data_IF_756303199293
#
_entry.id   IF_756303199293
#
_cell.length_a   1.000
_cell.length_b   1.000
_cell.length_c   1.000
_cell.angle_alpha   90.00
_cell.angle_beta   90.00
_cell.angle_gamma   90.00
#
_symmetry.space_group_name_H-M   'P 1'
#
loop_
_entity.id
_entity.type
_entity.pdbx_description
1 polymer ?
#
# COMPACT_ATOMS: atom_id res chain seq x y z
N UNK A 1 -9.37 24.97 16.89
CA UNK A 1 -9.55 25.30 15.88
C UNK A 1 -8.86 26.80 15.50
N UNK A 2 -9.14 27.13 14.41
CA UNK A 2 -8.60 28.55 13.99
C UNK A 2 -8.34 29.85 14.54
N UNK A 3 -9.42 30.02 15.94
CA UNK A 3 -9.22 31.24 16.72
C UNK A 3 -8.41 30.47 17.88
N UNK A 4 -7.85 29.30 18.15
CA UNK A 4 -6.81 29.17 19.35
C UNK A 4 -7.62 28.31 20.03
N UNK A 5 -9.03 27.99 19.97
CA UNK A 5 -9.10 27.07 20.90
C UNK A 5 -9.25 26.03 21.00
N UNK A 6 -9.16 25.32 22.37
CA UNK A 6 -8.43 23.87 21.93
C UNK A 6 -9.82 23.26 22.67
N UNK A 7 -10.69 22.10 22.05
CA UNK A 7 -11.45 21.07 22.17
C UNK A 7 -11.21 19.87 22.38
N UNK A 8 -11.92 18.83 22.92
CA UNK A 8 -11.88 17.36 23.28
C UNK A 8 -13.05 16.87 22.73
N UNK A 9 -13.16 16.13 21.52
CA UNK A 9 -13.81 15.32 20.78
C UNK A 9 -13.77 13.85 20.79
N UNK A 10 -15.00 13.48 20.88
CA UNK A 10 -15.24 11.81 21.06
C UNK A 10 -14.90 11.45 22.60
N UNK A 11 -15.14 10.06 22.79
CA UNK A 11 -15.03 9.49 24.35
C UNK A 11 -14.56 8.03 24.23
N UNK A 12 -15.25 7.42 25.53
CA UNK A 12 -14.54 5.93 25.71
C UNK A 12 -15.79 4.87 24.85
N UNK A 13 -17.05 5.68 24.33
CA UNK A 13 -17.65 4.96 23.80
C UNK A 13 -18.19 5.56 22.45
N UNK A 14 -18.63 4.00 21.66
CA UNK A 14 -18.78 4.66 20.12
C UNK A 14 -20.10 6.12 20.23
N UNK A 15 -20.99 6.12 20.95
CA UNK A 15 -22.08 6.83 21.20
C UNK A 15 -21.45 8.77 20.92
N UNK A 16 -22.04 9.51 20.79
CA UNK A 16 -21.77 10.89 20.60
C UNK A 16 -23.29 12.00 20.79
N UNK A 17 -22.87 12.17 22.33
CA UNK A 17 -23.58 13.26 22.71
C UNK A 17 -24.03 14.53 21.36
N UNK A 18 -24.91 14.48 20.65
CA UNK A 18 -25.18 15.20 19.07
C UNK A 18 -24.66 14.74 18.22
N UNK A 19 -24.08 15.67 17.30
CA UNK A 19 -23.70 16.05 16.31
C UNK A 19 -22.35 14.84 16.19
N UNK A 20 -21.41 14.11 15.25
CA UNK A 20 -20.25 13.28 15.30
C UNK A 20 -19.03 13.87 14.73
N UNK A 21 -19.18 14.75 15.76
CA UNK A 21 -17.65 16.12 15.25
C UNK A 21 -16.52 15.06 14.91
N UNK A 22 -16.71 13.79 15.69
CA UNK A 22 -14.99 13.55 15.35
C UNK A 22 -15.30 12.58 14.15
N UNK A 23 -16.08 12.38 13.28
CA UNK A 23 -16.32 11.68 12.13
C UNK A 23 -15.97 12.57 11.10
N UNK A 24 -16.36 14.15 11.61
CA UNK A 24 -16.64 15.49 10.60
C UNK A 24 -14.75 16.08 10.76
N UNK A 25 -14.00 15.72 11.71
CA UNK A 25 -13.01 16.03 11.94
C UNK A 25 -11.69 15.06 11.51
N UNK A 26 -11.65 13.68 11.17
CA UNK A 26 -11.52 12.72 10.43
C UNK A 26 -11.28 13.08 8.92
N UNK A 27 -10.14 12.86 8.47
CA UNK A 27 -10.04 13.07 7.24
C UNK A 27 -9.68 14.73 6.77
N UNK A 28 -10.15 15.77 7.35
CA UNK A 28 -10.20 16.86 7.36
C UNK A 28 -9.07 17.52 6.82
N UNK A 29 -8.07 17.11 6.79
CA UNK A 29 -6.38 17.37 6.03
C UNK A 29 -6.35 18.80 6.43
N UNK A 30 -6.62 19.17 7.98
CA UNK A 30 -6.14 20.17 8.64
C UNK A 30 -6.96 21.61 8.37
N UNK A 31 -8.18 21.52 7.66
CA UNK A 31 -9.04 22.45 6.73
C UNK A 31 -9.57 22.99 7.83
N UNK A 32 -10.20 22.28 9.25
CA UNK A 32 -10.84 22.49 9.74
C UNK A 32 -10.69 22.69 11.28
N UNK A 33 -9.21 22.23 11.71
CA UNK A 33 -8.97 22.31 12.95
C UNK A 33 -7.26 21.81 13.29
N UNK A 34 -6.69 21.98 13.71
CA UNK A 34 -4.92 21.40 14.23
C UNK A 34 -5.71 20.35 14.78
N UNK A 35 -5.04 18.80 14.76
CA UNK A 35 -4.99 17.68 15.77
C UNK A 35 -3.82 17.46 16.59
N UNK A 36 -3.82 17.61 17.81
CA UNK A 36 -2.80 17.60 18.71
C UNK A 36 -2.37 16.84 19.45
N UNK A 37 -3.88 15.91 19.62
CA UNK A 37 -3.52 15.17 20.42
C UNK A 37 -4.99 13.54 20.16
N UNK A 38 -4.29 12.65 20.10
CA UNK A 38 -5.34 11.69 19.48
C UNK A 38 -5.03 10.22 20.50
N UNK A 39 -6.11 9.89 20.73
CA UNK A 39 -6.25 8.68 21.94
C UNK A 39 -7.12 7.20 21.29
N UNK A 40 -6.07 6.28 21.13
CA UNK A 40 -6.33 5.40 20.18
C UNK A 40 -6.46 4.16 20.48
N UNK A 41 -7.55 2.78 20.66
CA UNK A 41 -7.01 1.59 20.91
C UNK A 41 -5.75 1.15 20.42
N UNK A 42 -5.10 0.51 21.68
CA UNK A 42 -3.89 -0.32 20.98
C UNK A 42 -4.28 -1.65 20.35
N UNK A 43 -3.58 -2.05 19.54
CA UNK A 43 -3.74 -3.98 19.03
C UNK A 43 -1.89 -4.25 19.81
N UNK A 44 -2.37 -5.63 20.42
CA UNK A 44 -1.04 -6.54 20.50
C UNK A 44 -0.32 -6.28 19.62
N UNK A 45 1.17 -6.09 19.49
CA UNK A 45 1.90 -6.49 18.79
C UNK A 45 2.06 -7.73 18.30
N UNK A 46 2.19 -7.88 16.92
CA UNK A 46 2.41 -9.35 16.70
C UNK A 46 3.74 -9.83 16.77
N UNK A 47 4.02 -11.31 16.67
CA UNK A 47 5.08 -12.28 17.28
C UNK A 47 6.11 -12.14 15.93
N UNK A 48 5.57 -12.21 14.34
CA UNK A 48 6.68 -12.18 13.30
C UNK A 48 5.59 -11.36 12.47
N UNK A 49 6.93 -11.13 11.13
CA UNK A 49 5.80 -10.07 9.92
C UNK A 49 6.74 -10.95 9.15
N UNK A 50 6.52 -10.94 7.77
CA UNK A 50 6.98 -11.56 6.56
C UNK A 50 6.35 -10.84 5.80
N UNK A 51 7.56 -10.03 4.65
CA UNK A 51 6.92 -9.55 3.04
C UNK A 51 7.35 -10.44 2.48
N UNK A 52 5.93 -10.76 1.63
CA UNK A 52 6.85 -10.92 -0.16
C UNK A 52 6.61 -9.97 -1.36
N UNK A 53 7.85 -10.43 -1.93
CA UNK A 53 8.35 -9.59 -3.10
C UNK A 53 7.48 -9.79 -3.90
N UNK A 54 6.23 -9.56 -5.29
CA UNK A 54 6.12 -10.49 -6.14
C UNK A 54 5.98 -9.95 -7.57
N UNK A 55 6.74 -10.00 -8.64
CA UNK A 55 6.94 -9.08 -9.88
C UNK A 55 5.63 -9.93 -10.73
N UNK A 56 5.35 -9.00 -11.74
CA UNK A 56 4.00 -10.15 -12.68
C UNK A 56 4.36 -9.53 -14.23
N UNK A 57 4.58 -10.57 -15.41
CA UNK A 57 4.69 -9.31 -16.57
C UNK A 57 3.45 -8.87 -17.02
N UNK A 58 2.15 -8.80 -16.40
CA UNK A 58 1.47 -7.19 -16.80
C UNK A 58 0.71 -7.00 -15.22
N UNK A 59 0.16 -5.68 -15.79
CA UNK A 59 -0.32 -4.94 -14.39
C UNK A 59 -1.99 -5.60 -14.65
N UNK A 60 -2.55 -6.36 -15.43
CA UNK A 60 -3.48 -7.59 -15.03
C UNK A 60 -3.32 -8.23 -13.74
N UNK A 61 -2.30 -9.13 -14.76
CA UNK A 61 -1.87 -10.34 -13.24
C UNK A 61 -1.61 -9.85 -11.72
N UNK A 62 -1.00 -8.27 -11.91
CA UNK A 62 -1.01 -7.89 -10.49
C UNK A 62 -2.03 -7.60 -9.46
N UNK A 63 -3.27 -6.50 -10.42
CA UNK A 63 -4.28 -6.92 -10.02
C UNK A 63 -5.19 -7.46 -9.64
N UNK A 64 -4.77 -8.50 -10.62
CA UNK A 64 -5.96 -9.55 -10.08
C UNK A 64 -5.36 -9.92 -9.10
N UNK A 65 -3.84 -10.94 -8.73
CA UNK A 65 -3.53 -10.81 -7.65
C UNK A 65 -4.19 -11.01 -6.50
N UNK A 66 -3.75 -9.49 -6.25
CA UNK A 66 -4.18 -8.44 -5.45
C UNK A 66 -6.04 -8.74 -4.65
N UNK A 67 -6.94 -8.91 -6.24
CA UNK A 67 -8.49 -9.10 -5.95
C UNK A 67 -8.30 -10.57 -5.06
N UNK A 68 -7.58 -11.72 -5.83
CA UNK A 68 -8.00 -12.52 -4.95
C UNK A 68 -7.46 -13.23 -3.85
N UNK A 69 -6.46 -12.38 -3.23
CA UNK A 69 -5.65 -12.34 -2.02
C UNK A 69 -6.90 -12.10 -1.35
N UNK A 70 -7.23 -10.99 -1.54
CA UNK A 70 -8.54 -10.21 -0.56
C UNK A 70 -9.83 -11.35 -0.69
N UNK A 71 -10.16 -11.86 -1.30
CA UNK A 71 -11.50 -12.80 -2.24
C UNK A 71 -11.30 -13.84 -1.24
N UNK A 72 -9.45 -14.42 -0.91
CA UNK A 72 -9.43 -15.31 -0.32
C UNK A 72 -9.55 -15.52 1.28
N UNK A 73 -10.15 -14.17 2.03
CA UNK A 73 -9.91 -13.81 2.91
C UNK A 73 -8.90 -13.53 4.05
N UNK A 74 -7.53 -12.94 3.57
CA UNK A 74 -6.57 -13.19 3.35
C UNK A 74 -6.22 -11.30 3.68
N UNK A 75 -6.08 -11.33 4.88
CA UNK A 75 -5.71 -9.42 5.17
C UNK A 75 -4.98 -9.21 5.45
N UNK A 76 -3.64 -8.67 4.61
CA UNK A 76 -2.24 -8.06 4.70
C UNK A 76 -2.05 -7.35 5.73
N UNK A 77 -1.06 -7.31 6.33
CA UNK A 77 -0.76 -5.65 7.63
C UNK A 77 -0.56 -4.64 6.55
N UNK A 78 -0.07 -5.35 5.01
CA UNK A 78 0.16 -4.29 4.10
C UNK A 78 0.30 -4.56 2.70
N UNK A 79 -0.17 -4.28 1.62
CA UNK A 79 -0.28 -4.47 0.26
C UNK A 79 -0.09 -3.36 -0.49
N UNK A 80 0.85 -3.35 -1.65
CA UNK A 80 1.14 -2.22 -2.47
C UNK A 80 1.78 -2.83 -3.69
N UNK A 81 0.99 -2.07 -4.55
CA UNK A 81 1.60 -2.50 -6.13
C UNK A 81 1.97 -1.14 -6.50
N UNK A 82 3.10 -1.28 -7.24
CA UNK A 82 3.94 -0.23 -8.24
C UNK A 82 4.12 -1.09 -9.69
N UNK A 83 3.92 -0.04 -10.97
CA UNK A 83 3.77 -0.28 -11.71
C UNK A 83 5.90 -0.25 -12.66
N UNK A 84 5.78 -0.39 -13.40
CA UNK A 84 7.87 -0.71 -13.72
C UNK A 84 7.99 0.69 -14.05
N UNK A 85 7.42 1.89 -14.00
CA UNK A 85 7.92 3.13 -13.93
C UNK A 85 8.45 2.82 -12.54
N UNK A 86 8.12 3.68 -11.52
CA UNK A 86 7.90 3.56 -10.41
C UNK A 86 8.97 2.50 -9.90
N UNK A 87 8.80 1.02 -10.13
CA UNK A 87 9.65 -0.26 -9.69
C UNK A 87 11.09 0.71 -10.40
N UNK A 88 11.27 0.50 -11.02
CA UNK A 88 12.77 1.07 -12.33
C UNK A 88 13.31 2.51 -11.27
N UNK A 89 12.70 3.39 -11.12
CA UNK A 89 12.78 4.97 -10.37
C UNK A 89 13.29 4.53 -8.47
N UNK A 90 12.08 3.78 -8.21
CA UNK A 90 12.52 3.47 -7.13
C UNK A 90 13.98 2.32 -6.63
N UNK A 91 13.74 1.70 -7.08
CA UNK A 91 14.87 0.75 -7.16
C UNK A 91 16.37 1.63 -7.46
N UNK A 92 16.40 2.33 -8.38
CA UNK A 92 17.53 3.19 -8.63
C UNK A 92 18.09 4.06 -7.70
N UNK A 93 16.98 4.94 -7.05
CA UNK A 93 16.67 5.60 -5.50
C UNK A 93 17.23 4.09 -4.61
N UNK A 94 16.59 3.28 -4.34
CA UNK A 94 17.20 2.90 -2.92
C UNK A 94 17.83 1.19 -3.25
N UNK A 95 18.17 0.88 -4.38
CA UNK A 95 18.68 -0.35 -4.68
C UNK A 95 18.44 -1.89 -4.13
N UNK A 96 16.77 -1.88 -3.29
CA UNK A 96 16.26 -2.67 -3.18
C UNK A 96 16.59 -3.85 -3.47
N UNK A 97 16.57 -4.28 -4.66
CA UNK A 97 16.85 -5.76 -5.96
C UNK A 97 15.54 -5.92 -6.44
N UNK A 98 14.66 -4.94 -6.70
CA UNK A 98 13.20 -4.96 -7.46
C UNK A 98 13.19 -5.81 -8.39
N UNK A 99 11.91 -6.23 -8.70
CA UNK A 99 11.80 -7.43 -9.99
C UNK A 99 11.88 -6.25 -11.50
N UNK A 100 13.05 -5.59 -12.27
CA UNK A 100 13.08 -4.51 -12.88
C UNK A 100 12.46 -5.10 -14.01
N UNK A 101 12.68 -6.17 -14.35
CA UNK A 101 12.09 -6.61 -15.62
C UNK A 101 10.69 -6.78 -15.66
N UNK A 102 9.59 -6.78 -14.89
CA UNK A 102 8.39 -7.19 -14.32
C UNK A 102 7.84 -5.59 -14.46
N UNK A 103 6.48 -5.76 -15.14
CA UNK A 103 5.08 -4.72 -15.47
C UNK A 103 4.71 -4.10 -14.33
N UNK A 104 4.47 -5.28 -13.38
CA UNK A 104 4.11 -4.55 -12.38
C UNK A 104 4.58 -5.53 -10.79
N UNK A 105 4.47 -4.99 -9.74
CA UNK A 105 5.10 -5.40 -8.98
C UNK A 105 4.27 -5.41 -7.31
N UNK A 106 3.91 -6.44 -6.08
CA UNK A 106 3.77 -6.26 -5.03
C UNK A 106 4.62 -6.94 -4.42
N UNK A 107 4.34 -5.19 -2.64
CA UNK A 107 4.89 -6.11 -1.98
C UNK A 107 3.43 -6.26 -0.69
N UNK A 108 3.47 -8.01 -0.26
CA UNK A 108 2.64 -8.40 0.35
C UNK A 108 3.19 -8.77 2.12
N UNK A 109 2.34 -7.50 2.77
CA UNK A 109 3.35 -7.95 4.07
C UNK A 109 2.08 -8.72 5.35
N UNK A 110 2.64 -9.59 5.50
CA UNK A 110 1.69 -10.60 6.73
C UNK A 110 2.10 -10.53 7.98
N UNK A 111 1.55 -10.18 8.82
CA UNK A 111 1.99 -10.51 10.36
C UNK A 111 0.85 -11.39 11.48
N UNK A 112 1.59 -11.81 12.79
CA UNK A 112 0.94 -12.29 13.73
C UNK A 112 1.47 -13.40 14.26
N UNK A 113 1.19 -15.29 14.54
CA UNK A 113 1.79 -15.46 14.88
C UNK A 113 3.34 -16.45 14.04
N UNK A 114 4.06 -17.19 14.34
CA UNK A 114 4.76 -18.09 13.07
C UNK A 114 3.96 -18.70 12.24
N UNK A 115 3.36 -19.11 12.84
CA UNK A 115 2.07 -20.67 12.54
C UNK A 115 1.30 -19.79 11.54
N UNK A 116 0.61 -18.33 11.75
CA UNK A 116 0.03 -18.25 11.23
C UNK A 116 0.34 -17.22 9.91
N UNK A 117 1.64 -16.94 10.05
CA UNK A 117 2.63 -15.94 9.13
C UNK A 117 2.71 -17.34 8.28
N UNK A 118 3.65 -18.37 8.58
CA UNK A 118 3.89 -19.35 7.35
C UNK A 118 2.69 -19.24 6.52
N UNK A 119 1.48 -20.20 7.28
CA UNK A 119 0.45 -20.58 6.54
C UNK A 119 -0.17 -19.42 4.96
N UNK A 120 0.01 -17.90 5.78
CA UNK A 120 -0.32 -17.00 4.82
C UNK A 120 0.47 -16.93 3.59
N UNK A 121 1.60 -16.42 3.86
CA UNK A 121 2.77 -16.97 3.11
C UNK A 121 2.25 -18.05 1.78
N UNK A 122 2.30 -19.31 2.40
CA UNK A 122 1.77 -20.38 1.59
C UNK A 122 0.91 -19.96 0.43
N UNK A 123 -0.44 -19.46 0.78
CA UNK A 123 -1.44 -19.63 0.63
C UNK A 123 -0.84 -18.41 -0.50
N UNK A 124 -0.78 -16.99 -0.07
CA UNK A 124 -0.14 -15.75 -0.83
C UNK A 124 0.40 -16.61 -2.31
N UNK A 125 1.73 -16.75 -1.72
CA UNK A 125 2.63 -17.70 -2.79
C UNK A 125 2.11 -18.43 -4.01
N UNK A 126 0.70 -19.11 -3.43
CA UNK A 126 0.03 -20.24 -4.73
C UNK A 126 -1.09 -19.40 -5.28
N UNK A 127 -1.88 -18.30 -5.03
CA UNK A 127 -2.02 -17.01 -5.27
C UNK A 127 -1.60 -16.32 -6.95
N UNK A 128 -0.40 -16.14 -6.28
CA UNK A 128 0.36 -15.23 -6.47
C UNK A 128 1.41 -16.18 -8.10
N UNK A 129 1.41 -17.51 -7.69
CA UNK A 129 1.77 -18.38 -9.02
C UNK A 129 0.44 -18.58 -10.16
N UNK A 130 -0.98 -18.71 -9.35
CA UNK A 130 -2.14 -18.58 -10.57
C UNK A 130 -2.21 -17.58 -11.19
N UNK A 131 -1.70 -16.41 -10.48
CA UNK A 131 -2.24 -15.17 -11.62
C UNK A 131 -0.32 -14.87 -12.06
N UNK A 132 0.15 -15.70 -12.91
CA UNK A 132 0.93 -16.18 -13.59
C UNK A 132 2.16 -14.76 -13.01
N UNK A 133 2.39 -14.75 -11.49
CA UNK A 133 3.79 -13.64 -11.37
C UNK A 133 5.18 -14.72 -11.60
N UNK A 134 6.25 -13.97 -12.07
CA UNK A 134 7.41 -14.02 -12.81
C UNK A 134 8.37 -14.38 -11.98
N UNK A 135 7.68 -13.71 -10.57
CA UNK A 135 9.36 -14.16 -9.47
C UNK A 135 8.80 -14.10 -8.44
N UNK A 136 8.62 -14.59 -6.86
CA UNK A 136 8.54 -14.08 -5.99
C UNK A 136 9.73 -14.81 -4.40
N UNK A 137 9.88 -13.07 -4.53
CA UNK A 137 11.31 -13.58 -2.89
C UNK A 137 10.23 -13.17 -1.84
N UNK A 138 10.31 -14.20 -0.51
CA UNK A 138 9.97 -13.94 0.71
C UNK A 138 11.12 -13.41 1.44
N UNK A 139 10.92 -12.39 2.57
CA UNK A 139 11.75 -11.64 3.26
C UNK A 139 12.29 -13.18 4.80
N UNK A 140 13.70 -12.74 4.71
CA UNK A 140 13.81 -14.04 5.53
C UNK A 140 14.08 -13.66 6.65
N UNK A 141 14.14 -12.08 6.94
CA UNK A 141 14.68 -11.69 8.50
C UNK A 141 14.02 -10.32 8.32
N UNK A 142 13.78 -9.21 9.12
CA UNK A 142 13.29 -7.55 9.59
C UNK A 142 14.38 -7.03 8.66
N UNK A 143 15.68 -7.00 8.42
CA UNK A 143 16.42 -6.27 7.42
C UNK A 143 16.31 -6.13 5.97
N UNK A 144 15.71 -7.53 5.92
CA UNK A 144 14.86 -8.00 4.31
C UNK A 144 13.62 -6.95 4.23
N UNK A 145 12.85 -7.53 4.59
CA UNK A 145 11.96 -6.90 5.02
C UNK A 145 11.30 -5.46 4.72
N UNK A 146 12.03 -4.60 6.00
CA UNK A 146 12.04 -3.75 5.62
C UNK A 146 12.65 -3.01 4.21
N UNK A 147 13.85 -3.46 3.75
CA UNK A 147 14.60 -3.13 2.36
C UNK A 147 13.67 -3.01 1.30
N UNK A 148 12.34 -4.17 1.44
CA UNK A 148 11.38 -3.98 0.51
C UNK A 148 10.04 -3.17 0.31
N UNK A 149 10.29 -2.41 1.89
CA UNK A 149 9.83 -1.24 2.03
C UNK A 149 10.40 -0.12 1.81
N UNK A 150 11.58 0.00 1.52
CA UNK A 150 12.59 1.08 1.28
C UNK A 150 12.08 2.17 -0.13
N UNK A 151 11.97 1.04 -0.90
CA UNK A 151 11.44 1.64 -2.20
C UNK A 151 10.24 2.15 -2.27
N UNK A 152 9.29 1.82 -1.35
CA UNK A 152 7.72 1.95 -1.28
C UNK A 152 7.75 3.62 -0.45
N UNK A 153 8.62 3.79 0.49
CA UNK A 153 8.92 4.67 1.26
C UNK A 153 9.03 6.25 0.03
N UNK A 154 10.24 5.58 -0.43
CA UNK A 154 11.08 6.45 -1.06
C UNK A 154 10.43 6.94 -2.24
N UNK A 155 9.05 6.26 -3.01
CA UNK A 155 8.10 6.71 -4.00
C UNK A 155 8.60 7.90 -4.27
N UNK A 156 8.10 9.26 -3.70
CA UNK A 156 7.47 10.41 -3.96
C UNK A 156 8.98 10.75 -4.34
N UNK A 157 10.34 10.64 -3.35
CA UNK A 157 11.57 11.67 -4.30
C UNK A 157 12.27 10.73 -5.34
N UNK A 158 11.25 9.37 -5.15
CA UNK A 158 12.48 8.78 -6.88
C UNK A 158 11.58 9.38 -8.12
N UNK A 159 10.28 9.49 -7.77
CA UNK A 159 9.23 10.49 -8.70
C UNK A 159 10.13 11.55 -9.81
N UNK A 160 11.08 12.31 -8.56
CA UNK A 160 11.88 13.20 -9.27
C UNK A 160 13.23 12.69 -10.87
N UNK A 161 13.23 11.35 -10.34
CA UNK A 161 13.74 10.82 -11.64
C UNK A 161 13.39 10.64 -12.68
N UNK A 162 11.89 10.76 -12.71
CA UNK A 162 10.76 10.88 -14.17
C UNK A 162 10.77 12.12 -14.51
N UNK A 163 10.37 12.96 -13.64
CA UNK A 163 10.02 14.51 -14.02
C UNK A 163 10.49 15.33 -12.72
N UNK A 164 10.89 16.61 -13.64
CA UNK A 164 11.06 17.85 -12.61
C UNK A 164 9.80 17.71 -11.84
N UNK A 165 8.98 17.96 -12.30
CA UNK A 165 7.64 18.49 -11.51
C UNK A 165 6.56 17.22 -11.63
N UNK A 166 6.14 16.85 -10.48
CA UNK A 166 4.55 16.21 -10.84
C UNK A 166 3.60 16.38 -9.88
N UNK A 167 2.40 16.04 -10.49
CA UNK A 167 1.51 16.47 -9.46
C UNK A 167 0.69 14.94 -8.93
N UNK A 168 0.54 14.69 -7.30
CA UNK A 168 -0.01 13.61 -7.32
C UNK A 168 -1.10 13.74 -6.58
N UNK A 169 -1.75 12.77 -7.09
CA UNK A 169 -3.63 12.49 -7.12
C UNK A 169 -3.78 10.89 -6.55
N UNK A 170 -4.65 11.44 -5.29
CA UNK A 170 -4.95 9.84 -4.88
C UNK A 170 -6.66 9.55 -5.20
N UNK A 171 -6.83 8.63 -5.45
CA UNK A 171 -8.35 8.16 -6.27
C UNK A 171 -8.66 6.79 -4.77
N UNK A 172 -9.78 6.71 -5.30
CA UNK A 172 -10.59 5.66 -4.47
C UNK A 172 -11.36 4.75 -5.33
N UNK A 173 -10.94 3.75 -5.10
CA UNK A 173 -11.83 2.37 -6.60
C UNK A 173 -12.06 1.49 -6.05
N UNK A 174 -13.01 0.51 -6.00
CA UNK A 174 -12.97 -0.46 -5.88
C UNK A 174 -12.28 -1.32 -6.24
N UNK A 175 -11.63 -2.26 -5.33
CA UNK A 175 -10.41 -4.16 -5.58
C UNK A 175 -10.58 -4.42 -6.34
N UNK A 176 -11.91 -4.86 -6.95
CA UNK A 176 -12.22 -5.37 -8.41
C UNK A 176 -12.12 -4.68 -9.63
N UNK A 177 -11.81 -3.36 -9.52
CA UNK A 177 -11.61 -2.11 -10.80
C UNK A 177 -10.00 -2.16 -10.60
N UNK A 178 -9.43 -2.18 -9.76
CA UNK A 178 -8.20 -1.91 -9.56
C UNK A 178 -7.18 -1.78 -11.46
N UNK A 179 -7.36 -3.59 -11.71
CA UNK A 179 -6.39 -3.71 -13.32
C UNK A 179 -7.08 -3.33 -14.23
N UNK A 180 -8.43 -2.94 -14.41
CA UNK A 180 -9.08 -1.84 -15.33
C UNK A 180 -8.19 -0.65 -15.42
N UNK A 181 -8.46 0.19 -14.19
CA UNK A 181 -8.15 1.49 -14.05
C UNK A 181 -6.95 1.30 -14.44
N UNK A 182 -6.13 0.84 -13.74
CA UNK A 182 -4.34 0.81 -13.89
C UNK A 182 -3.76 1.05 -15.73
N UNK A 183 -4.67 0.00 -15.83
CA UNK A 183 -4.34 -0.07 -17.92
C UNK A 183 -4.98 1.14 -18.10
N UNK A 184 -6.19 2.15 -17.90
CA UNK A 184 -6.60 3.04 -18.59
C UNK A 184 -5.67 4.42 -18.03
N UNK A 185 -5.54 4.52 -16.43
CA UNK A 185 -3.95 5.26 -16.61
C UNK A 185 -3.15 4.68 -17.68
N UNK A 186 -2.40 3.78 -18.15
CA UNK A 186 -1.46 3.75 -18.27
C UNK A 186 -1.72 3.85 -19.87
N UNK A 187 -3.08 3.53 -20.33
CA UNK A 187 -3.62 4.61 -21.87
C UNK A 187 -3.40 6.17 -22.29
N UNK A 188 -3.70 6.83 -20.91
CA UNK A 188 -3.77 8.15 -20.72
C UNK A 188 -2.24 8.21 -20.82
N UNK A 189 -1.41 7.96 -20.08
CA UNK A 189 -0.10 8.27 -20.09
C UNK A 189 0.64 8.20 -21.46
N UNK A 190 0.45 6.94 -22.11
CA UNK A 190 1.22 6.89 -23.52
C UNK A 190 0.50 8.23 -24.35
N UNK A 191 -0.99 8.25 -24.19
CA UNK A 191 -1.41 9.38 -25.02
C UNK A 191 -1.50 10.81 -24.91
N UNK A 192 -0.40 11.15 -23.79
CA UNK A 192 -0.88 12.09 -23.25
C UNK A 192 0.65 12.51 -23.14
N UNK A 193 1.78 11.35 -23.42
CA UNK A 193 3.04 11.68 -23.13
C UNK A 193 3.75 12.22 -21.53
N UNK A 194 2.93 11.51 -20.50
CA UNK A 194 3.10 11.79 -19.14
C UNK A 194 3.62 10.57 -18.68
N UNK A 195 4.70 10.45 -18.03
CA UNK A 195 5.08 9.20 -17.19
C UNK A 195 4.34 8.64 -16.18
#
# INVERSE_FOLDING_TARGET
>A
FMDGTISRLGGKTFDSEGYDLLGLITGSEGLLCVITEVTVKILKKPQTAKAALIGFPTIEDGGNCVSEIIASGIIPAGMEMMDKALIIATDNFVKAGYPRDAEAMLIVELDGTETEVQELIERVTIIAKKNQSSSIKISKNEKQRLKFWAGRKAAFPACGDLAPDYYCMDGTIPRKKLAEVLREIGRLSKKYNLP
#
